data_IF_590163240713
#
_entry.id   IF_590163240713
#
_cell.length_a   1.000
_cell.length_b   1.000
_cell.length_c   1.000
_cell.angle_alpha   90.00
_cell.angle_beta   90.00
_cell.angle_gamma   90.00
#
_symmetry.space_group_name_H-M   'P 1'
#
loop_
_entity.id
_entity.type
_entity.pdbx_description
1 polymer ?
#
# COMPACT_ATOMS: atom_id res chain seq x y z
N UNK A 1 52.22 -27.96 -4.12
CA UNK A 1 51.21 -27.30 -3.36
C UNK A 1 50.27 -27.57 -4.38
N UNK A 2 49.66 -28.66 -4.61
CA UNK A 2 48.78 -29.04 -5.47
C UNK A 2 47.50 -29.78 -4.59
N UNK A 3 46.42 -29.29 -4.92
CA UNK A 3 44.92 -29.18 -4.59
C UNK A 3 44.38 -30.93 -4.90
N UNK A 4 43.80 -31.87 -3.93
CA UNK A 4 43.35 -32.88 -4.43
C UNK A 4 41.99 -32.75 -4.14
N UNK A 5 41.26 -33.32 -5.81
CA UNK A 5 40.06 -32.71 -5.97
C UNK A 5 38.88 -33.99 -4.62
N UNK A 6 37.98 -33.11 -4.47
CA UNK A 6 36.49 -33.92 -3.59
C UNK A 6 36.03 -35.16 -4.72
N UNK A 7 35.37 -36.06 -3.57
CA UNK A 7 34.53 -36.93 -4.09
C UNK A 7 33.41 -36.61 -4.19
N UNK A 8 32.96 -36.51 -5.86
CA UNK A 8 31.40 -36.64 -6.43
C UNK A 8 30.67 -38.28 -5.60
N UNK A 9 29.83 -38.02 -4.58
CA UNK A 9 28.91 -38.85 -4.07
C UNK A 9 27.56 -38.85 -4.74
N UNK A 10 27.49 -39.66 -6.24
CA UNK A 10 26.45 -39.96 -7.31
C UNK A 10 25.56 -41.13 -5.90
N UNK A 11 24.69 -40.87 -5.47
CA UNK A 11 23.57 -42.14 -4.78
C UNK A 11 22.91 -42.44 -6.10
N UNK A 12 22.72 -43.73 -6.62
CA UNK A 12 21.50 -44.00 -7.07
C UNK A 12 20.56 -44.30 -6.75
N UNK A 13 19.17 -43.57 -6.98
CA UNK A 13 17.70 -43.23 -6.90
C UNK A 13 17.28 -44.35 -6.17
N UNK A 14 17.40 -45.81 -6.90
CA UNK A 14 16.90 -47.21 -7.30
C UNK A 14 17.27 -47.49 -5.74
N UNK A 15 18.46 -47.58 -4.91
CA UNK A 15 19.07 -47.88 -3.93
C UNK A 15 17.64 -47.85 -2.36
N UNK A 16 17.18 -46.82 -2.42
CA UNK A 16 16.09 -46.07 -1.38
C UNK A 16 14.97 -47.14 -0.87
N UNK A 17 14.78 -48.27 -2.21
CA UNK A 17 13.59 -49.17 -1.57
C UNK A 17 13.74 -49.97 -1.42
N UNK A 18 13.53 -50.83 -0.40
CA UNK A 18 13.38 -52.44 -0.51
C UNK A 18 11.93 -52.97 -1.13
N UNK A 19 11.57 -53.97 -1.83
CA UNK A 19 10.05 -54.00 -1.84
C UNK A 19 9.31 -54.35 -1.34
N UNK A 20 9.95 -54.21 0.09
CA UNK A 20 9.04 -54.83 0.82
C UNK A 20 7.98 -53.94 1.95
N UNK A 21 8.54 -52.38 1.64
CA UNK A 21 7.12 -51.54 2.13
C UNK A 21 6.11 -51.64 2.28
N UNK A 22 5.39 -51.70 3.55
CA UNK A 22 4.03 -52.55 3.85
C UNK A 22 3.48 -51.25 4.47
N UNK A 23 2.65 -50.37 3.59
CA UNK A 23 2.03 -49.39 3.57
C UNK A 23 1.15 -49.03 5.04
N UNK A 24 1.71 -48.09 5.98
CA UNK A 24 1.62 -47.86 7.70
C UNK A 24 0.50 -47.28 7.65
N UNK A 25 -0.32 -46.61 7.01
CA UNK A 25 -1.61 -45.94 6.72
C UNK A 25 -2.50 -45.75 5.84
N UNK A 26 -3.44 -46.89 5.86
CA UNK A 26 -4.89 -47.18 4.43
C UNK A 26 -5.54 -46.08 5.03
N UNK A 27 -5.61 -44.83 4.63
CA UNK A 27 -6.63 -43.85 4.61
C UNK A 27 -6.06 -42.41 4.29
N UNK A 28 -4.53 -41.82 4.04
CA UNK A 28 -4.67 -41.09 2.99
C UNK A 28 -5.22 -40.91 1.94
N UNK A 29 -5.79 -40.35 1.00
CA UNK A 29 -6.30 -39.95 -0.34
C UNK A 29 -5.34 -40.44 -1.26
N UNK A 30 -4.96 -41.63 -2.00
CA UNK A 30 -3.57 -41.94 -2.74
C UNK A 30 -3.99 -40.69 -4.21
N UNK A 31 -3.97 -39.99 -3.99
CA UNK A 31 -4.13 -38.70 -4.80
C UNK A 31 -3.31 -37.61 -4.61
N UNK A 32 -2.90 -37.60 -3.32
CA UNK A 32 -2.26 -35.87 -3.06
C UNK A 32 -0.98 -37.04 -3.34
N UNK A 33 0.38 -36.29 -4.74
CA UNK A 33 1.42 -36.63 -4.99
C UNK A 33 2.13 -35.60 -4.27
N UNK A 34 2.78 -36.59 -3.04
CA UNK A 34 3.73 -35.47 -2.12
C UNK A 34 4.37 -34.17 -3.18
N UNK A 35 4.74 -33.85 -4.24
CA UNK A 35 5.03 -33.14 -5.18
C UNK A 35 3.86 -31.71 -5.05
N UNK A 36 3.10 -32.53 -5.01
CA UNK A 36 1.75 -31.26 -5.24
C UNK A 36 1.57 -30.10 -3.68
N UNK A 37 2.49 -30.81 -2.92
CA UNK A 37 1.98 -30.13 -1.18
C UNK A 37 3.16 -29.04 -1.00
N UNK A 38 3.17 -28.47 -0.04
CA UNK A 38 3.90 -27.24 0.45
C UNK A 38 5.02 -27.90 1.69
N UNK A 39 6.00 -27.92 1.28
CA UNK A 39 7.26 -28.52 2.18
C UNK A 39 7.38 -28.01 3.39
N UNK A 40 6.22 -26.61 3.52
CA UNK A 40 6.31 -26.37 5.59
C UNK A 40 5.07 -26.68 6.30
N UNK A 41 3.89 -26.37 5.61
CA UNK A 41 2.49 -26.94 5.78
C UNK A 41 1.37 -27.69 5.46
N UNK A 42 2.14 -28.95 4.34
CA UNK A 42 1.58 -29.81 3.90
C UNK A 42 -0.03 -29.66 2.93
N UNK A 43 -0.33 -28.00 2.48
CA UNK A 43 -1.26 -27.64 1.91
C UNK A 43 -0.66 -27.53 0.63
N UNK A 44 -2.05 -27.50 -0.06
CA UNK A 44 -1.81 -28.02 -1.61
C UNK A 44 -1.08 -26.68 -2.28
N UNK A 45 0.23 -27.38 -3.39
CA UNK A 45 0.94 -25.67 -3.60
C UNK A 45 0.24 -25.51 -5.30
N UNK A 46 0.13 -24.06 -5.27
CA UNK A 46 0.14 -24.10 -6.88
C UNK A 46 0.56 -24.57 -8.06
N UNK A 47 -0.21 -25.24 -8.72
CA UNK A 47 0.55 -26.21 -9.99
C UNK A 47 1.52 -24.85 -10.78
N UNK A 48 1.25 -23.68 -11.01
CA UNK A 48 2.44 -22.74 -11.50
C UNK A 48 2.51 -21.29 -10.48
N UNK A 49 3.31 -21.97 -9.63
CA UNK A 49 4.03 -21.47 -8.52
C UNK A 49 4.56 -20.06 -9.38
N UNK A 50 4.39 -18.64 -8.73
CA UNK A 50 4.96 -17.47 -8.54
C UNK A 50 6.30 -17.20 -8.66
N UNK A 51 7.27 -16.44 -9.53
CA UNK A 51 8.12 -16.11 -9.33
C UNK A 51 8.75 -16.00 -7.36
N UNK A 52 7.54 -14.99 -6.96
CA UNK A 52 7.77 -14.76 -5.64
C UNK A 52 7.82 -16.10 -4.64
N UNK A 53 7.04 -16.07 -5.23
CA UNK A 53 6.53 -17.96 -4.39
C UNK A 53 8.03 -18.78 -4.28
N UNK A 54 8.51 -18.92 -5.73
CA UNK A 54 9.82 -19.55 -5.72
C UNK A 54 11.12 -18.94 -4.77
N UNK A 55 11.13 -17.54 -5.04
CA UNK A 55 11.82 -16.53 -4.45
C UNK A 55 11.75 -17.25 -2.82
N UNK A 56 10.70 -17.12 -2.14
CA UNK A 56 10.12 -17.17 -0.88
C UNK A 56 10.72 -18.78 -0.51
N UNK A 57 10.46 -19.90 -1.54
CA UNK A 57 10.42 -21.43 -0.98
C UNK A 57 12.04 -21.21 -0.89
N UNK A 58 12.74 -20.76 -1.69
CA UNK A 58 14.25 -20.88 -1.36
C UNK A 58 14.50 -19.90 -0.91
N UNK A 59 14.12 -18.95 -0.06
CA UNK A 59 14.91 -18.05 1.12
C UNK A 59 14.67 -19.40 2.09
N UNK A 60 13.24 -19.77 2.50
CA UNK A 60 12.78 -20.42 3.83
C UNK A 60 13.43 -21.67 3.59
N UNK A 61 14.26 -22.25 2.37
CA UNK A 61 14.88 -23.55 2.69
C UNK A 61 16.41 -23.58 3.32
N UNK A 62 17.16 -22.44 3.08
CA UNK A 62 18.13 -21.91 4.08
C UNK A 62 18.45 -22.21 5.51
N UNK A 63 18.58 -23.21 5.96
CA UNK A 63 19.18 -24.31 6.73
C UNK A 63 17.65 -24.53 7.34
N UNK A 64 16.81 -24.77 6.26
CA UNK A 64 16.16 -26.07 7.05
C UNK A 64 16.36 -27.58 7.05
N UNK A 65 15.72 -28.30 7.87
CA UNK A 65 15.94 -29.74 8.63
C UNK A 65 14.76 -30.59 7.35
N UNK A 66 15.07 -31.73 7.20
CA UNK A 66 14.07 -32.51 6.95
C UNK A 66 12.85 -32.64 8.59
N UNK A 67 11.84 -32.48 8.25
CA UNK A 67 10.78 -32.78 9.08
C UNK A 67 10.27 -34.05 9.65
N UNK A 68 10.91 -34.71 10.23
CA UNK A 68 10.84 -36.64 10.73
C UNK A 68 9.29 -36.73 10.87
N UNK A 69 8.53 -35.98 11.77
CA UNK A 69 7.32 -36.33 12.13
C UNK A 69 6.59 -36.17 10.59
N UNK A 70 6.98 -35.60 10.14
CA UNK A 70 5.73 -35.27 8.76
C UNK A 70 6.58 -36.17 7.45
N UNK A 71 7.41 -37.11 7.31
CA UNK A 71 8.12 -37.65 5.99
C UNK A 71 6.92 -38.72 5.73
N UNK A 72 6.05 -39.10 6.81
CA UNK A 72 5.42 -41.05 6.51
C UNK A 72 4.27 -39.92 5.41
N UNK A 73 3.54 -38.37 5.03
CA UNK A 73 2.82 -38.22 4.56
C UNK A 73 3.44 -37.13 3.28
N UNK A 74 4.38 -36.71 3.84
CA UNK A 74 5.11 -35.59 2.96
C UNK A 74 6.40 -36.08 2.79
N UNK A 75 6.99 -36.63 1.70
CA UNK A 75 8.43 -36.89 1.88
C UNK A 75 9.13 -35.70 2.06
N UNK A 76 8.73 -34.51 1.84
CA UNK A 76 9.62 -33.04 1.07
C UNK A 76 9.25 -32.29 3.00
N UNK A 77 8.88 -32.91 3.45
CA UNK A 77 8.43 -31.81 4.51
C UNK A 77 9.78 -31.49 5.05
N UNK A 78 9.61 -30.21 5.51
CA UNK A 78 10.52 -29.04 6.22
C UNK A 78 10.44 -28.34 7.70
N UNK A 79 11.22 -28.89 8.14
CA UNK A 79 10.84 -27.68 9.59
C UNK A 79 11.85 -26.33 9.46
N UNK A 80 11.72 -25.84 10.15
CA UNK A 80 12.06 -23.92 10.15
C UNK A 80 11.13 -23.50 11.26
N UNK A 81 11.54 -22.37 11.80
CA UNK A 81 10.78 -21.61 12.73
C UNK A 81 9.62 -20.73 12.01
N UNK A 82 8.88 -20.57 12.92
CA UNK A 82 7.10 -20.03 11.97
C UNK A 82 7.07 -18.75 11.77
N UNK A 83 8.30 -17.53 11.91
CA UNK A 83 8.36 -16.30 11.26
C UNK A 83 9.08 -16.76 9.77
N UNK A 84 10.06 -17.91 9.82
CA UNK A 84 10.74 -18.04 8.70
C UNK A 84 9.71 -18.75 7.34
N UNK A 85 8.40 -19.68 7.48
CA UNK A 85 8.06 -20.00 6.23
C UNK A 85 6.57 -19.35 6.63
N UNK A 86 6.09 -18.61 7.75
CA UNK A 86 5.08 -17.35 7.42
C UNK A 86 5.03 -17.16 5.70
N UNK A 87 5.74 -16.04 5.56
CA UNK A 87 5.15 -15.38 4.52
C UNK A 87 5.48 -16.65 3.23
N UNK A 88 6.02 -17.59 3.08
CA UNK A 88 5.51 -18.84 2.40
C UNK A 88 4.64 -19.38 2.07
N UNK A 89 3.83 -19.43 3.40
CA UNK A 89 2.82 -20.30 3.81
C UNK A 89 1.68 -19.32 3.27
N UNK A 90 1.75 -17.81 3.78
CA UNK A 90 0.75 -17.09 3.21
C UNK A 90 0.66 -16.67 1.62
N UNK A 91 1.98 -16.81 0.95
CA UNK A 91 2.06 -17.02 -0.29
C UNK A 91 1.31 -17.93 -1.28
N UNK A 92 1.85 -19.27 -1.02
CA UNK A 92 1.19 -20.16 -1.69
C UNK A 92 -0.33 -20.43 -1.19
N UNK A 93 -0.49 -20.24 -0.46
CA UNK A 93 -2.37 -19.85 -0.24
C UNK A 93 -2.91 -19.23 -1.00
N UNK A 94 -2.44 -18.01 -0.87
CA UNK A 94 -3.35 -16.82 -1.89
C UNK A 94 -2.86 -17.56 -3.23
N UNK A 95 -1.83 -17.85 -4.02
CA UNK A 95 -1.85 -18.28 -5.35
C UNK A 95 -2.87 -19.55 -5.22
N UNK A 96 -3.07 -20.46 -4.08
CA UNK A 96 -3.99 -21.29 -4.92
C UNK A 96 -5.27 -21.01 -4.58
N UNK A 97 -5.87 -19.98 -3.64
CA UNK A 97 -7.15 -19.76 -3.58
C UNK A 97 -7.31 -18.32 -4.12
N UNK A 98 -6.68 -17.38 -4.06
CA UNK A 98 -6.92 -15.76 -4.37
C UNK A 98 -6.47 -15.91 -6.07
N UNK A 99 -5.34 -16.25 -6.25
CA UNK A 99 -4.79 -15.85 -7.63
C UNK A 99 -6.44 -16.22 -8.86
N UNK A 100 -6.62 -17.42 -8.90
CA UNK A 100 -8.12 -17.91 -9.19
C UNK A 100 -9.48 -16.95 -9.05
N UNK A 101 -9.41 -16.59 -8.36
CA UNK A 101 -10.64 -15.30 -8.19
C UNK A 101 -9.66 -14.07 -8.68
N UNK A 102 -8.53 -13.89 -8.89
CA UNK A 102 -7.61 -12.74 -9.24
C UNK A 102 -8.20 -12.17 -11.15
N UNK A 103 -8.50 -13.36 -11.82
CA UNK A 103 -9.01 -13.27 -13.33
C UNK A 103 -9.53 -12.05 -13.19
N UNK A 104 -10.47 -11.87 -12.37
CA UNK A 104 -11.20 -10.13 -12.05
C UNK A 104 -10.55 -8.78 -12.03
N UNK A 105 -9.33 -9.44 -11.42
CA UNK A 105 -8.47 -7.75 -10.97
C UNK A 105 -7.16 -8.35 -11.50
N UNK A 106 -5.99 -6.32 -11.72
CA UNK A 106 -4.87 -6.45 -12.34
C UNK A 106 -3.91 -7.22 -11.70
N UNK A 107 -3.04 -8.34 -12.20
CA UNK A 107 -1.81 -8.94 -11.74
C UNK A 107 -0.97 -7.87 -12.56
N UNK A 108 -1.18 -6.82 -12.80
CA UNK A 108 0.45 -5.90 -13.00
C UNK A 108 -0.57 -4.66 -12.94
N UNK A 109 0.23 -3.96 -12.20
CA UNK A 109 -0.71 -2.23 -12.13
C UNK A 109 0.65 -1.35 -11.82
N UNK A 110 0.75 -0.37 -12.86
CA UNK A 110 1.83 0.51 -13.11
C UNK A 110 1.58 1.83 -11.83
N UNK A 111 2.49 1.22 -11.02
CA UNK A 111 2.41 2.46 -9.85
C UNK A 111 3.23 3.31 -10.17
N UNK A 112 4.18 3.71 -10.65
CA UNK A 112 4.47 5.05 -11.87
C UNK A 112 3.66 5.90 -12.19
N UNK A 113 2.38 5.49 -12.71
CA UNK A 113 1.48 6.67 -12.91
C UNK A 113 0.36 6.52 -11.97
N UNK A 114 0.12 5.59 -10.70
CA UNK A 114 -0.03 6.36 -9.77
C UNK A 114 -0.35 7.65 -9.63
N UNK A 115 0.66 8.56 -8.74
CA UNK A 115 1.05 9.69 -8.69
C UNK A 115 -0.28 10.86 -9.56
N UNK A 116 0.33 10.60 -10.52
CA UNK A 116 -0.17 11.52 -11.97
C UNK A 116 -2.02 11.52 -11.93
N UNK A 117 -2.10 10.38 -11.68
CA UNK A 117 -3.98 9.89 -11.37
C UNK A 117 -4.24 10.70 -10.62
N UNK A 118 -3.79 10.36 -9.21
CA UNK A 118 -4.18 10.65 -8.13
C UNK A 118 -4.36 12.21 -8.05
N UNK A 119 -3.11 13.02 -8.57
CA UNK A 119 -3.05 14.63 -8.70
C UNK A 119 -4.44 14.66 -9.87
N UNK A 120 -4.31 14.27 -10.87
CA UNK A 120 -5.65 14.39 -11.83
C UNK A 120 -6.71 14.70 -11.28
N UNK A 121 -7.33 13.78 -9.91
CA UNK A 121 -8.06 13.87 -9.08
C UNK A 121 -8.36 15.26 -8.15
N UNK A 122 -7.69 15.69 -8.32
CA UNK A 122 -7.12 16.99 -7.19
C UNK A 122 -8.56 17.91 -7.00
N UNK A 123 -8.95 18.67 -8.02
CA UNK A 123 -10.09 19.29 -8.63
C UNK A 123 -11.64 18.47 -7.70
N UNK A 124 -11.54 17.38 -7.93
CA UNK A 124 -12.57 16.42 -7.34
C UNK A 124 -12.74 16.28 -5.53
N UNK A 125 -11.26 15.94 -5.18
CA UNK A 125 -10.50 16.35 -3.65
C UNK A 125 -10.96 17.16 -3.37
N UNK A 126 -10.66 18.63 -3.86
CA UNK A 126 -10.95 19.77 -3.18
C UNK A 126 -12.62 20.13 -3.01
N UNK A 127 -13.41 19.05 -3.97
CA UNK A 127 -14.61 19.89 -3.77
C UNK A 127 -15.48 18.85 -2.72
N UNK A 128 -14.72 17.53 -2.48
CA UNK A 128 -15.03 17.05 -1.11
C UNK A 128 -14.53 17.71 0.59
N UNK A 129 -13.21 18.26 0.55
CA UNK A 129 -12.90 19.46 1.28
C UNK A 129 -13.66 20.44 1.60
N UNK A 130 -13.79 21.30 0.37
CA UNK A 130 -14.59 22.19 0.27
C UNK A 130 -16.01 22.27 0.92
N UNK A 131 -16.89 21.12 0.76
CA UNK A 131 -18.16 20.70 1.39
C UNK A 131 -18.44 20.65 2.26
N UNK A 132 -17.89 21.55 3.33
CA UNK A 132 -17.90 21.87 5.17
C UNK A 132 -19.31 21.51 5.55
N UNK A 133 -20.54 22.13 5.23
CA UNK A 133 -22.13 22.26 5.61
C UNK A 133 -22.56 21.03 5.24
N UNK A 134 -21.80 19.97 4.54
CA UNK A 134 -22.41 18.55 3.59
C UNK A 134 -23.24 18.45 2.79
N UNK A 135 -23.68 19.85 2.07
CA UNK A 135 -25.00 20.08 1.38
C UNK A 135 -24.77 19.72 -0.15
N UNK A 136 -23.52 19.47 -0.59
CA UNK A 136 -22.83 19.11 -2.18
C UNK A 136 -22.13 17.62 -1.96
N UNK A 137 -20.94 17.60 -2.31
CA UNK A 137 -20.27 16.58 -2.71
C UNK A 137 -20.08 15.85 -1.48
N UNK A 138 -19.59 16.44 -0.27
CA UNK A 138 -18.91 15.93 0.95
C UNK A 138 -20.44 14.39 1.07
N UNK A 139 -21.40 14.50 1.46
CA UNK A 139 -22.40 13.78 1.87
C UNK A 139 -22.79 12.70 0.71
N UNK A 140 -22.42 13.05 -0.51
CA UNK A 140 -22.74 11.81 -1.69
C UNK A 140 -21.56 10.96 -1.59
N UNK A 141 -20.60 10.95 -0.71
CA UNK A 141 -19.53 10.43 -0.47
C UNK A 141 -19.18 9.36 0.91
N UNK A 142 -19.60 7.42 0.38
CA UNK A 142 -20.22 6.70 1.60
C UNK A 142 -19.02 6.65 2.68
N UNK A 143 -17.72 6.70 1.89
CA UNK A 143 -16.53 6.94 3.27
C UNK A 143 -16.73 7.77 4.43
N UNK A 144 -17.47 9.10 3.88
CA UNK A 144 -17.60 10.01 4.87
C UNK A 144 -18.80 10.25 5.63
N UNK A 145 -19.91 9.36 5.28
CA UNK A 145 -21.16 8.86 5.53
C UNK A 145 -20.73 8.16 6.83
N UNK A 146 -19.76 7.04 6.37
CA UNK A 146 -19.66 5.97 7.30
C UNK A 146 -19.21 6.18 8.60
N UNK A 147 -18.31 7.14 8.22
CA UNK A 147 -17.31 8.04 9.65
C UNK A 147 -18.00 8.30 10.74
N UNK A 148 -19.09 9.60 9.81
CA UNK A 148 -20.02 10.15 10.91
C UNK A 148 -20.98 9.52 11.71
N UNK A 149 -21.96 8.35 10.81
CA UNK A 149 -22.30 7.37 11.29
C UNK A 149 -21.33 6.62 12.60
N UNK A 150 -20.30 6.40 12.56
CA UNK A 150 -19.26 6.14 13.50
C UNK A 150 -19.06 6.71 14.55
N UNK A 151 -19.13 7.97 14.64
CA UNK A 151 -18.82 9.34 15.24
C UNK A 151 -19.87 9.49 16.01
N UNK A 152 -20.90 9.41 15.43
CA UNK A 152 -22.26 9.95 16.00
C UNK A 152 -23.09 8.66 17.00
N UNK A 153 -22.04 7.25 16.66
CA UNK A 153 -23.18 6.16 17.22
C UNK A 153 -22.19 6.07 18.40
N UNK A 154 -20.41 6.11 18.70
CA UNK A 154 -19.44 6.04 19.56
C UNK A 154 -18.31 6.86 19.91
N UNK A 155 -18.12 8.07 19.59
CA UNK A 155 -17.70 9.00 19.96
C UNK A 155 -16.24 8.98 18.74
N UNK A 156 -15.73 9.85 18.61
CA UNK A 156 -14.35 9.78 17.56
C UNK A 156 -13.55 9.56 18.20
N UNK A 157 -12.77 8.84 19.14
CA UNK A 157 -12.14 8.35 19.82
C UNK A 157 -12.36 6.63 19.46
N UNK A 158 -13.82 6.03 19.57
CA UNK A 158 -13.78 4.68 19.60
C UNK A 158 -14.11 4.56 17.92
N UNK A 159 -14.34 5.46 17.11
CA UNK A 159 -14.62 5.92 15.49
C UNK A 159 -13.33 5.38 15.39
N UNK A 160 -12.11 6.33 15.55
CA UNK A 160 -11.20 6.16 14.98
C UNK A 160 -10.27 5.19 15.89
N UNK A 161 -10.71 4.13 16.61
CA UNK A 161 -9.94 3.36 17.75
C UNK A 161 -9.39 2.04 17.08
N UNK A 162 -8.73 1.42 17.15
CA UNK A 162 -8.14 0.12 16.59
C UNK A 162 -9.19 -0.73 16.30
N UNK A 163 -10.61 -0.85 16.63
CA UNK A 163 -11.60 -1.18 16.17
C UNK A 163 -12.40 -1.37 15.41
N UNK A 164 -12.18 0.09 14.76
CA UNK A 164 -12.36 0.08 13.32
C UNK A 164 -11.10 -0.15 12.67
N UNK A 165 -10.37 -0.21 12.60
CA UNK A 165 -9.11 -0.80 11.85
C UNK A 165 -9.34 -2.13 11.99
N UNK A 166 -9.40 -2.88 13.08
CA UNK A 166 -9.38 -3.96 13.09
C UNK A 166 -10.37 -5.15 12.45
N UNK A 167 -12.18 -4.48 11.99
CA UNK A 167 -13.25 -4.92 11.98
C UNK A 167 -13.16 -4.96 10.30
N UNK A 168 -11.92 -4.27 9.96
CA UNK A 168 -11.80 -3.83 8.37
C UNK A 168 -10.67 -3.85 8.01
N UNK A 169 -9.42 -4.49 8.27
CA UNK A 169 -7.79 -4.70 7.99
C UNK A 169 -8.13 -4.67 6.32
N UNK A 170 -9.10 -4.95 5.60
CA UNK A 170 -9.51 -4.87 4.29
C UNK A 170 -9.93 -3.13 3.91
N UNK A 171 -10.52 -2.85 4.69
CA UNK A 171 -11.82 -1.74 4.42
C UNK A 171 -10.97 -0.54 4.07
N UNK A 172 -9.80 -0.11 4.19
CA UNK A 172 -9.23 1.28 4.38
C UNK A 172 -7.75 0.88 3.61
N UNK A 173 -7.62 -0.05 2.79
CA UNK A 173 -6.82 -0.34 1.66
C UNK A 173 -7.77 0.05 0.11
N UNK A 174 -6.61 0.31 -0.61
CA UNK A 174 -7.15 1.21 -2.37
C UNK A 174 -7.63 -0.59 -2.98
N UNK A 175 -8.20 -1.65 -2.22
CA UNK A 175 -8.40 -2.89 -3.02
C UNK A 175 -7.48 -3.29 -3.42
N UNK A 176 -7.21 -3.66 -5.14
CA UNK A 176 -6.34 -4.70 -5.60
C UNK A 176 -4.86 -4.12 -5.66
N UNK A 177 -4.70 -2.10 -5.57
CA UNK A 177 -4.00 -1.53 -5.20
C UNK A 177 -3.02 -2.02 -4.02
N UNK A 178 -3.67 -2.56 -2.90
CA UNK A 178 -2.93 -2.89 -1.92
C UNK A 178 -2.35 -2.12 -1.38
N UNK A 179 -1.25 -2.60 -0.07
CA UNK A 179 -0.40 -1.50 0.64
C UNK A 179 0.36 -0.22 0.28
N UNK A 180 1.14 -1.29 -1.35
CA UNK A 180 2.29 -0.35 -2.19
C UNK A 180 0.92 0.86 -2.91
N UNK A 181 0.00 0.75 -2.72
CA UNK A 181 -0.68 1.85 -3.71
C UNK A 181 -1.61 2.95 -2.77
N UNK A 182 -1.92 2.23 -1.20
CA UNK A 182 -1.62 2.82 -0.15
C UNK A 182 -0.87 4.06 0.33
N UNK A 183 0.32 3.77 0.22
CA UNK A 183 1.48 4.47 0.22
C UNK A 183 1.61 5.32 -0.69
N UNK A 184 1.85 5.21 -1.67
CA UNK A 184 1.63 6.36 -2.83
C UNK A 184 0.34 6.95 -3.10
N UNK A 185 -0.57 7.03 -2.81
CA UNK A 185 -2.01 7.73 -2.64
C UNK A 185 -2.07 8.76 -1.23
N UNK A 186 -1.51 7.94 -0.18
CA UNK A 186 -1.16 8.65 1.10
C UNK A 186 -0.20 9.91 0.91
N UNK A 187 1.05 9.51 0.48
CA UNK A 187 2.04 10.58 0.33
C UNK A 187 1.62 12.01 -0.45
N UNK A 188 0.69 11.31 -1.64
CA UNK A 188 0.12 12.29 -2.89
C UNK A 188 -0.88 13.01 -2.16
N UNK A 189 -1.68 12.59 -1.45
CA UNK A 189 -2.71 13.17 -0.55
C UNK A 189 -1.91 14.23 0.65
N UNK A 190 -0.54 13.85 1.29
CA UNK A 190 -0.88 14.83 1.88
C UNK A 190 0.45 15.80 1.54
N UNK A 191 0.80 15.70 0.34
CA UNK A 191 1.44 17.10 -0.06
C UNK A 191 0.05 18.09 -1.08
N UNK A 192 -0.64 17.35 -1.14
CA UNK A 192 -1.77 18.34 -2.03
C UNK A 192 -2.21 19.14 -1.05
N UNK A 193 -3.05 18.40 0.32
CA UNK A 193 -3.62 18.75 0.92
C UNK A 193 -2.91 19.29 2.66
N UNK A 194 -1.68 19.47 2.21
CA UNK A 194 -0.85 19.84 3.42
C UNK A 194 -1.09 21.58 4.13
N UNK A 195 -1.99 22.30 3.45
CA UNK A 195 -2.24 23.26 4.22
C UNK A 195 -3.66 23.37 4.00
N UNK A 196 -4.73 22.39 4.28
CA UNK A 196 -6.26 21.85 4.32
C UNK A 196 -5.80 22.35 6.19
N UNK A 197 -7.49 23.01 6.02
CA UNK A 197 -7.77 24.19 7.07
C UNK A 197 -8.09 23.08 7.98
N UNK A 198 -8.52 23.16 9.22
CA UNK A 198 -8.79 22.53 10.15
C UNK A 198 -10.42 22.60 10.29
N UNK A 199 -10.84 23.59 9.96
CA UNK A 199 -12.22 23.81 9.99
C UNK A 199 -13.16 22.84 8.76
N UNK A 200 -12.06 22.66 7.97
CA UNK A 200 -12.94 21.75 6.69
C UNK A 200 -12.39 20.10 6.97
N UNK A 201 -12.19 19.81 8.20
CA UNK A 201 -11.54 18.96 8.73
C UNK A 201 -12.65 18.18 9.28
N UNK A 202 -13.11 19.15 10.15
CA UNK A 202 -14.01 18.77 11.87
C UNK A 202 -14.82 17.95 11.78
N UNK A 203 -15.16 16.65 12.41
CA UNK A 203 -14.84 16.82 13.58
C UNK A 203 -13.33 16.12 13.65
N UNK A 204 -12.48 15.71 12.70
CA UNK A 204 -11.50 14.68 12.50
C UNK A 204 -10.42 16.18 12.49
N UNK A 205 -8.94 15.26 12.72
CA UNK A 205 -7.88 15.83 12.24
C UNK A 205 -7.50 15.72 10.62
N UNK A 206 -6.34 16.83 10.47
CA UNK A 206 -6.48 16.35 8.57
C UNK A 206 -6.13 15.03 8.07
N UNK A 207 -4.94 14.79 9.27
CA UNK A 207 -4.21 13.03 9.00
C UNK A 207 -5.34 11.70 9.02
N UNK A 208 -6.78 12.32 9.88
CA UNK A 208 -7.35 11.40 9.92
C UNK A 208 -8.81 11.26 8.64
N UNK A 209 -8.85 12.86 8.11
CA UNK A 209 -9.85 12.96 6.85
C UNK A 209 -8.93 12.37 5.76
N UNK A 210 -7.77 12.66 6.25
CA UNK A 210 -7.24 12.09 4.64
C UNK A 210 -6.77 10.59 4.85
N UNK A 211 -6.69 9.70 5.56
CA UNK A 211 -6.55 8.75 5.75
C UNK A 211 -8.30 7.44 5.60
N UNK A 212 -9.02 8.16 6.39
CA UNK A 212 -10.46 7.63 6.25
C UNK A 212 -11.27 7.71 5.21
N UNK A 213 -10.88 9.59 4.60
CA UNK A 213 -12.23 9.54 3.78
C UNK A 213 -11.14 9.99 1.94
N UNK A 214 -10.51 10.44 2.35
CA UNK A 214 -9.72 11.00 0.47
C UNK A 214 -9.01 9.68 0.24
N UNK A 215 -8.61 8.81 1.47
CA UNK A 215 -7.81 8.07 0.91
C UNK A 215 -8.30 6.86 0.60
N UNK A 216 -9.53 6.17 0.82
CA UNK A 216 -10.34 5.52 0.37
C UNK A 216 -11.25 5.64 -0.69
N UNK A 217 -11.47 7.15 -1.16
CA UNK A 217 -12.28 7.73 -2.35
C UNK A 217 -11.65 7.47 -3.14
N UNK A 218 -9.97 8.24 -3.31
CA UNK A 218 -9.09 7.91 -4.21
C UNK A 218 -8.49 6.36 -4.86
N UNK A 219 -8.65 5.20 -3.39
CA UNK A 219 -8.57 3.90 -3.97
C UNK A 219 -9.99 3.39 -4.85
N UNK A 220 -10.82 3.78 -4.53
CA UNK A 220 -12.47 3.40 -5.23
C UNK A 220 -12.52 4.63 -6.60
N UNK A 221 -11.64 5.27 -6.94
CA UNK A 221 -11.98 6.24 -7.49
C UNK A 221 -11.07 5.58 -8.96
N UNK A 222 -9.64 5.00 -8.52
CA UNK A 222 -8.61 4.51 -9.41
C UNK A 222 -9.53 3.31 -9.96
N UNK A 223 -10.38 2.43 -9.21
CA UNK A 223 -11.22 1.12 -9.60
C UNK A 223 -12.14 1.34 -10.38
N UNK A 224 -13.06 2.66 -10.27
CA UNK A 224 -13.85 3.10 -11.18
C UNK A 224 -12.87 3.58 -12.89
N UNK A 225 -11.90 4.37 -12.61
CA UNK A 225 -11.31 4.36 -13.84
C UNK A 225 -10.99 3.30 -14.82
N UNK A 226 -9.79 1.97 -13.99
CA UNK A 226 -9.32 1.12 -14.81
C UNK A 226 -10.59 -0.26 -14.92
N UNK A 227 -12.17 0.22 -14.35
CA UNK A 227 -13.12 -0.46 -14.93
C UNK A 227 -14.13 -0.28 -16.02
N UNK A 228 -13.51 1.39 -15.69
CA UNK A 228 -14.46 2.26 -17.04
C UNK A 228 -15.46 2.39 -16.72
N UNK A 229 -16.06 2.38 -15.81
CA UNK A 229 -17.02 3.19 -14.84
C UNK A 229 -17.66 4.20 -14.80
N UNK A 230 -18.72 4.85 -14.78
CA UNK A 230 -19.40 6.05 -14.59
C UNK A 230 -19.28 6.59 -13.05
N UNK A 231 -18.49 7.24 -13.07
CA UNK A 231 -18.03 8.11 -11.55
C UNK A 231 -19.44 8.77 -10.95
N UNK A 232 -20.52 9.18 -11.98
CA UNK A 232 -21.44 10.05 -11.79
C UNK A 232 -23.12 9.09 -11.36
N UNK A 233 -22.72 7.41 -11.51
CA UNK A 233 -23.75 6.56 -11.66
C UNK A 233 -23.39 5.85 -10.01
N UNK A 234 -24.44 6.33 -9.33
CA UNK A 234 -24.56 5.40 -7.93
C UNK A 234 -24.32 4.11 -7.75
N UNK A 235 -25.04 3.77 -9.05
CA UNK A 235 -25.03 2.28 -9.26
C UNK A 235 -23.59 1.66 -9.48
N UNK A 236 -22.28 1.92 -9.77
CA UNK A 236 -21.26 1.98 -10.43
C UNK A 236 -20.49 2.24 -9.59
N UNK A 237 -20.16 3.53 -8.66
CA UNK A 237 -19.85 3.98 -7.39
C UNK A 237 -19.88 2.38 -6.26
N UNK A 238 -20.90 2.11 -6.29
CA UNK A 238 -21.22 1.09 -5.08
C UNK A 238 -20.79 -0.46 -5.72
N UNK A 239 -20.73 -0.40 -7.76
CA UNK A 239 -19.78 -1.71 -7.98
C UNK A 239 -18.39 -1.50 -7.61
N UNK A 240 -17.60 -0.23 -7.44
CA UNK A 240 -16.40 0.01 -7.65
C UNK A 240 -15.77 -0.44 -5.70
N UNK A 241 -16.75 0.20 -4.99
CA UNK A 241 -16.90 -0.41 -3.38
C UNK A 241 -16.90 -1.58 -3.38
N UNK A 242 -17.56 -2.25 -3.87
CA UNK A 242 -17.55 -3.85 -3.75
C UNK A 242 -15.91 -4.64 -4.22
N UNK A 243 -16.04 -3.59 -5.25
CA UNK A 243 -14.69 -4.17 -6.14
C UNK A 243 -13.91 -3.98 -5.13
N UNK A 244 -13.90 -3.13 -4.49
CA UNK A 244 -12.43 -2.35 -3.79
C UNK A 244 -12.84 -3.36 -2.25
N UNK A 245 -13.60 -3.72 -2.07
CA UNK A 245 -13.88 -4.68 -0.34
C UNK A 245 -13.66 -5.68 -1.07
N UNK A 246 -13.46 -6.49 -1.74
CA UNK A 246 -13.14 -7.97 -2.20
C UNK A 246 -12.22 -8.48 -2.90
N UNK A 247 -11.58 -7.33 -3.10
CA UNK A 247 -9.91 -7.46 -3.86
C UNK A 247 -9.22 -6.72 -2.98
N UNK A 248 -9.33 -6.35 -1.70
CA UNK A 248 -8.39 -5.88 -0.93
C UNK A 248 -7.63 -6.78 -0.13
N UNK A 249 -8.10 -7.83 0.37
CA UNK A 249 -7.09 -9.18 0.35
C UNK A 249 -5.69 -9.61 -0.63
N UNK A 250 -6.44 -9.45 -1.98
CA UNK A 250 -5.73 -9.83 -3.22
C UNK A 250 -4.59 -8.83 -3.46
N UNK A 251 -5.03 -7.52 -3.59
CA UNK A 251 -3.87 -6.26 -3.41
C UNK A 251 -2.74 -6.21 -2.24
N UNK A 252 -3.55 -6.50 -0.90
CA UNK A 252 -2.65 -6.56 0.06
C UNK A 252 -1.21 -8.23 -0.18
N UNK A 253 -1.69 -8.93 -0.96
CA UNK A 253 -0.66 -9.98 -1.35
C UNK A 253 0.13 -10.13 -2.62
N UNK A 254 -0.67 -9.47 -3.56
CA UNK A 254 0.23 -9.45 -4.74
C UNK A 254 1.27 -8.30 -4.58
N UNK A 255 0.64 -6.71 -3.79
CA UNK A 255 1.89 -5.48 -4.21
C UNK A 255 1.76 -5.61 -2.97
N UNK A 256 2.55 -6.55 -1.87
CA UNK A 256 3.18 -6.53 -0.55
C UNK A 256 4.33 -5.08 -0.83
N UNK A 257 4.04 -4.35 0.29
CA UNK A 257 5.69 -3.39 0.51
C UNK A 257 6.98 -4.21 0.90
N UNK A 258 8.04 -3.98 0.26
CA UNK A 258 8.94 -4.76 0.82
C UNK A 258 9.78 -4.45 1.92
N UNK A 259 10.33 -5.31 2.41
CA UNK A 259 11.11 -4.76 3.64
C UNK A 259 11.71 -3.53 3.67
N UNK A 260 11.94 -2.98 4.97
CA UNK A 260 12.91 -1.73 5.55
C UNK A 260 13.91 -1.42 4.39
N UNK A 261 14.53 -2.59 4.26
CA UNK A 261 15.88 -2.64 3.83
C UNK A 261 16.12 -1.60 1.65
N UNK A 262 15.04 -2.04 1.24
CA UNK A 262 14.44 -1.77 -0.30
C UNK A 262 13.61 -0.65 -0.05
N UNK A 263 14.67 0.04 -1.11
CA UNK A 263 13.70 1.49 -1.48
C UNK A 263 12.67 1.47 -1.88
N UNK A 264 10.76 1.35 -1.96
CA UNK A 264 9.87 1.33 -2.03
C UNK A 264 9.15 2.95 -2.89
N UNK A 265 8.30 2.28 -4.18
CA UNK A 265 7.82 3.45 -4.92
C UNK A 265 7.51 4.12 -4.51
N UNK A 266 6.80 4.13 -2.97
CA UNK A 266 6.34 4.97 -1.86
C UNK A 266 7.47 6.43 -1.58
N UNK A 267 8.56 5.59 -1.33
CA UNK A 267 9.88 6.31 -0.86
C UNK A 267 10.24 7.30 -2.36
N UNK A 268 10.37 6.72 -3.26
CA UNK A 268 10.53 7.19 -4.98
C UNK A 268 9.79 8.63 -4.63
N UNK A 269 8.48 8.43 -4.40
CA UNK A 269 7.47 9.44 -4.64
C UNK A 269 7.85 10.41 -3.08
N UNK A 270 7.83 10.43 -2.35
CA UNK A 270 8.23 11.06 -1.10
C UNK A 270 9.39 11.77 -1.29
N UNK A 271 10.40 11.05 -1.92
CA UNK A 271 11.80 12.03 -2.34
C UNK A 271 11.61 13.03 -3.29
N UNK A 272 10.46 12.86 -4.28
CA UNK A 272 10.43 13.49 -5.35
C UNK A 272 9.15 14.94 -4.82
N UNK A 273 8.39 14.61 -3.90
CA UNK A 273 7.62 15.47 -3.02
C UNK A 273 8.59 16.23 -2.13
N UNK A 274 9.84 15.81 -1.24
CA UNK A 274 10.38 16.46 -0.34
C UNK A 274 11.65 17.42 -1.60
N UNK A 275 11.61 16.90 -2.97
CA UNK A 275 12.51 17.88 -4.00
C UNK A 275 11.73 19.05 -4.22
N UNK A 276 10.50 18.99 -4.32
CA UNK A 276 9.32 19.70 -5.09
C UNK A 276 9.98 20.85 -3.72
N UNK A 277 9.08 20.54 -2.92
CA UNK A 277 9.05 21.30 -1.40
C UNK A 277 10.30 22.10 -1.16
N UNK A 278 11.56 21.69 -1.50
CA UNK A 278 12.79 22.20 -1.42
C UNK A 278 12.71 23.38 -2.29
N UNK A 279 12.57 23.44 -3.38
CA UNK A 279 12.38 24.29 -4.82
C UNK A 279 11.68 25.18 -4.39
N UNK A 280 10.18 25.18 -3.71
CA UNK A 280 9.25 25.73 -3.41
C UNK A 280 9.83 26.70 -2.65
N UNK A 281 10.59 26.51 -1.26
CA UNK A 281 11.03 27.29 -0.59
C UNK A 281 12.15 28.23 -0.85
N UNK A 282 12.88 27.72 -1.40
CA UNK A 282 13.97 28.09 -2.11
C UNK A 282 13.58 29.57 -3.01
N UNK A 283 12.41 29.45 -3.52
CA UNK A 283 11.80 30.15 -4.54
C UNK A 283 11.16 31.14 -3.66
N UNK A 284 10.14 30.99 -2.42
CA UNK A 284 10.15 31.65 -1.50
C UNK A 284 10.61 32.65 -0.52
N UNK A 285 12.03 32.23 -0.40
CA UNK A 285 13.09 32.63 0.29
C UNK A 285 13.87 34.05 -0.93
N UNK A 286 13.83 33.36 -1.90
CA UNK A 286 14.22 34.27 -3.14
C UNK A 286 13.51 35.60 -3.37
N UNK A 287 11.96 35.06 -3.23
CA UNK A 287 11.07 36.24 -3.39
C UNK A 287 11.23 37.49 -2.44
N UNK A 288 11.37 36.36 -0.87
CA UNK A 288 11.04 37.80 0.14
C UNK A 288 12.71 38.63 0.42
N UNK A 289 13.30 37.77 -0.22
CA UNK A 289 14.87 38.66 -0.44
C UNK A 289 14.73 39.82 -1.14
N UNK A 290 14.16 39.62 -2.16
CA UNK A 290 14.35 40.46 -3.33
C UNK A 290 13.04 41.49 -3.02
N UNK A 291 11.75 41.23 -1.85
CA UNK A 291 10.97 42.74 -1.30
C UNK A 291 11.91 43.39 -0.23
N UNK A 292 12.82 42.31 0.50
CA UNK A 292 13.68 42.98 1.06
C UNK A 292 14.60 43.99 0.90
N UNK A 293 14.78 43.52 -0.62
CA UNK A 293 15.96 44.70 -0.91
C UNK A 293 15.26 46.36 -1.58
N UNK A 294 14.18 45.62 -2.32
CA UNK A 294 13.21 46.28 -2.78
C UNK A 294 12.46 47.22 -1.73
N UNK A 295 12.54 46.88 -0.72
CA UNK A 295 12.69 48.05 0.80
C UNK A 295 13.77 48.48 1.40
N UNK A 296 14.26 48.22 1.06
CA UNK A 296 16.15 48.98 1.18
C UNK A 296 16.18 49.96 0.48
N UNK A 297 15.69 50.03 -0.94
CA UNK A 297 15.52 51.17 -2.02
C UNK A 297 15.06 52.13 -1.62
N UNK A 298 14.10 52.05 -0.95
CA UNK A 298 12.71 53.03 -0.63
C UNK A 298 13.37 53.64 1.02
N UNK A 299 13.94 54.29 1.63
CA UNK A 299 14.78 55.36 2.06
C UNK A 299 14.73 56.96 1.24
N UNK A 300 13.61 57.94 1.89
CA UNK A 300 13.55 59.40 1.09
C UNK A 300 15.49 59.89 0.88
N UNK A 301 15.66 59.89 0.15
CA UNK A 301 17.29 61.30 -0.19
C UNK A 301 17.08 62.38 0.97
N UNK A 302 18.53 62.32 1.52
CA UNK A 302 18.20 63.38 2.81
C UNK A 302 19.08 64.73 1.87
N UNK A 303 18.11 65.47 1.89
CA UNK A 303 18.49 66.98 1.34
C UNK A 303 18.41 67.85 0.53
N UNK A 304 17.12 68.38 0.72
CA UNK A 304 17.12 69.68 -0.65
C UNK A 304 16.85 70.87 0.71
N UNK A 305 17.84 71.59 1.46
CA UNK A 305 17.94 72.93 1.91
C UNK A 305 18.07 73.24 1.04
N UNK A 306 17.25 74.82 0.87
CA UNK A 306 17.47 76.07 -0.28
C UNK A 306 16.13 76.90 0.71
N UNK A 307 16.62 78.10 0.95
CA UNK A 307 16.63 79.35 1.62
C UNK A 307 14.72 79.76 1.68
N UNK A 308 13.83 80.15 1.83
CA UNK A 308 14.08 81.82 1.94
C UNK A 308 14.01 82.72 3.49
N UNK A 309 14.73 83.16 3.70
CA UNK A 309 14.60 84.36 4.67
C UNK A 309 12.94 84.70 5.40
N UNK A 310 13.62 84.96 6.34
CA UNK A 310 12.31 86.18 7.04
C UNK A 310 13.43 87.58 7.22
N UNK A 311 11.81 88.50 6.72
CA UNK A 311 11.65 89.25 8.16
C UNK A 311 10.38 89.81 8.21
N UNK A 312 9.69 90.20 9.34
CA UNK A 312 9.00 90.79 10.10
C UNK A 312 7.86 92.16 9.12
N UNK A 313 6.56 92.29 9.73
CA UNK A 313 6.31 93.10 10.47
C UNK A 313 4.65 92.86 10.54
#
# INVERSE_FOLDING_TARGET
>A
MQREPEPEYNVDVDDLFPESFIDPCPGLSPYLKPETLCVFCDGPMPDKPSRILRGLIGAARRGAQPDQNRLFMNPYALVVPTSRSADTCARHRFECREMVAGDNWPNIIDFGKVESRVRGMEVVLNNICNDVDCRGARKAYIFWEKIVVAVQKSGIAKAMGIGAQLNGSHSLLPGYYGQQGQEIILSCLLDLFKELPAANTHPLSMSQFIFFVLCPEVGMRLIIEDKLLDPASTFDRNMAQTIMEDSAAYGQEQFPVPDDDSVTLGDEVMEAIARRRRAHLNLEETFEQGKDDEHIIRDPLPGWWCFILSPSL
#
